data_IF_598786493720
#
_entry.id   IF_598786493720
#
_cell.length_a   1.000
_cell.length_b   1.000
_cell.length_c   1.000
_cell.angle_alpha   90.00
_cell.angle_beta   90.00
_cell.angle_gamma   90.00
#
_symmetry.space_group_name_H-M   'P 1'
#
loop_
_entity.id
_entity.type
_entity.pdbx_description
1 polymer ?
#
# COMPACT_ATOMS: atom_id res chain seq x y z
N UNK A 1 44.47 -11.38 -7.41
CA UNK A 1 43.35 -11.09 -7.85
C UNK A 1 42.18 -11.61 -7.35
N UNK A 2 42.15 -12.64 -5.88
CA UNK A 2 40.57 -13.14 -5.72
C UNK A 2 40.04 -11.83 -4.46
N UNK A 3 41.00 -11.59 -3.52
CA UNK A 3 40.23 -10.23 -2.48
C UNK A 3 39.34 -9.75 -3.04
N UNK A 4 39.72 -8.78 -4.25
CA UNK A 4 38.44 -7.84 -4.81
C UNK A 4 37.52 -8.69 -5.53
N UNK A 5 37.46 -10.19 -6.10
CA UNK A 5 35.93 -10.41 -6.23
C UNK A 5 35.35 -10.98 -4.95
N UNK A 6 35.37 -11.24 -3.99
CA UNK A 6 34.99 -11.17 -2.61
C UNK A 6 34.34 -10.22 -1.99
N UNK A 7 35.28 -9.07 -2.35
CA UNK A 7 34.64 -7.80 -1.97
C UNK A 7 33.40 -6.81 -2.66
N UNK A 8 33.31 -7.46 -3.93
CA UNK A 8 32.11 -7.05 -4.38
C UNK A 8 30.84 -8.13 -4.45
N UNK A 9 31.51 -9.37 -4.35
CA UNK A 9 29.90 -10.36 -4.14
C UNK A 9 29.64 -9.79 -2.51
N UNK A 10 30.09 -9.05 -1.49
CA UNK A 10 29.91 -9.01 -0.67
C UNK A 10 28.86 -7.51 -0.72
N UNK A 11 29.00 -6.79 -1.51
CA UNK A 11 28.48 -5.54 -1.47
C UNK A 11 27.21 -5.70 -2.45
N UNK A 12 27.08 -6.64 -3.02
CA UNK A 12 25.49 -7.13 -3.76
C UNK A 12 25.14 -7.95 -3.07
N UNK A 13 25.04 -8.65 -1.35
CA UNK A 13 24.53 -8.80 -0.45
C UNK A 13 23.76 -7.40 0.02
N UNK A 14 24.35 -6.92 0.31
CA UNK A 14 23.93 -5.73 1.36
C UNK A 14 22.79 -4.75 0.64
N UNK A 15 22.50 -5.33 -0.81
CA UNK A 15 21.89 -3.96 -1.26
C UNK A 15 20.40 -4.09 -0.75
N UNK A 16 19.32 -3.38 0.00
CA UNK A 16 17.90 -3.83 0.77
C UNK A 16 17.14 -3.98 -0.33
N UNK A 17 17.05 -5.37 -0.47
CA UNK A 17 16.04 -6.02 -0.86
C UNK A 17 14.45 -5.25 -0.77
N UNK A 18 13.81 -4.08 -1.23
CA UNK A 18 12.31 -3.84 -1.48
C UNK A 18 11.69 -4.47 -0.80
N UNK A 19 11.40 -5.29 0.81
CA UNK A 19 10.62 -5.91 1.00
C UNK A 19 9.08 -5.13 -0.12
N UNK A 20 8.70 -6.38 -0.40
CA UNK A 20 7.40 -6.13 -0.92
C UNK A 20 6.02 -6.40 -0.21
N UNK A 21 6.20 -5.72 0.80
CA UNK A 21 5.15 -4.57 1.95
C UNK A 21 4.00 -4.31 1.72
N UNK A 22 2.75 -5.29 1.75
CA UNK A 22 1.46 -4.61 1.43
C UNK A 22 1.45 -3.32 1.93
N UNK A 23 0.93 -2.69 1.14
CA UNK A 23 0.52 -1.20 1.42
C UNK A 23 -0.02 -1.05 2.93
N UNK A 24 0.10 0.01 3.78
CA UNK A 24 0.13 0.03 4.83
C UNK A 24 -1.52 1.14 5.09
N UNK A 25 -1.65 1.24 6.16
CA UNK A 25 -3.51 1.31 6.68
C UNK A 25 -3.00 3.09 5.89
N UNK A 26 -2.24 3.66 6.42
CA UNK A 26 -1.78 5.25 6.03
C UNK A 26 -2.12 5.89 5.05
N UNK A 27 -0.97 4.57 4.22
CA UNK A 27 -0.89 4.90 2.42
C UNK A 27 -2.46 4.50 2.08
N UNK A 28 -3.20 3.35 2.19
CA UNK A 28 -4.19 3.46 1.87
C UNK A 28 -5.89 4.55 2.24
N UNK A 29 -5.41 4.64 3.16
CA UNK A 29 -6.32 6.62 3.80
C UNK A 29 -5.97 7.37 2.66
N UNK A 30 -4.14 7.26 2.40
CA UNK A 30 -3.89 8.95 1.59
C UNK A 30 -4.45 8.71 0.03
N UNK A 31 -4.30 7.16 -0.30
CA UNK A 31 -4.88 6.79 -1.57
C UNK A 31 -6.32 6.98 -1.97
N UNK A 32 -6.86 6.82 -0.86
CA UNK A 32 -8.39 7.02 -1.14
C UNK A 32 -8.86 8.67 -1.13
N UNK A 33 -7.75 9.27 0.11
CA UNK A 33 -8.09 11.13 0.09
C UNK A 33 -7.68 11.60 -1.44
N UNK A 34 -7.07 11.56 -2.07
CA UNK A 34 -6.74 11.76 -3.17
C UNK A 34 -7.24 11.66 -4.09
N UNK A 35 -8.24 10.24 -4.19
CA UNK A 35 -8.96 10.15 -5.51
C UNK A 35 -10.07 10.81 -5.04
N UNK A 36 -10.71 10.89 -3.82
CA UNK A 36 -12.44 11.51 -3.68
C UNK A 36 -12.24 13.09 -3.01
N UNK A 37 -10.97 13.26 -2.68
CA UNK A 37 -11.31 14.73 -2.07
C UNK A 37 -12.01 14.56 -0.66
N UNK A 38 -12.40 13.39 -0.06
CA UNK A 38 -13.40 13.06 0.85
C UNK A 38 -12.09 12.98 2.18
N UNK A 39 -13.44 12.94 3.32
CA UNK A 39 -12.40 13.13 4.92
C UNK A 39 -12.52 11.36 5.37
N UNK A 40 -11.59 10.35 5.33
CA UNK A 40 -11.74 9.62 5.78
C UNK A 40 -11.86 9.21 7.07
N UNK A 41 -13.12 8.26 7.48
CA UNK A 41 -13.97 7.78 8.35
C UNK A 41 -13.34 6.42 9.43
N UNK A 42 -12.63 5.56 7.96
CA UNK A 42 -12.49 4.42 8.71
C UNK A 42 -11.33 3.75 7.71
N UNK A 43 -10.76 2.68 8.32
CA UNK A 43 -9.42 1.78 7.17
C UNK A 43 -9.53 0.72 8.04
N UNK A 44 -9.85 -0.38 7.15
CA UNK A 44 -10.40 -2.00 7.73
C UNK A 44 -9.77 -2.65 6.29
N UNK A 45 -9.11 -3.41 6.79
CA UNK A 45 -7.64 -4.75 6.12
C UNK A 45 -9.26 -5.88 6.16
N UNK A 46 -10.05 -6.17 4.74
CA UNK A 46 -10.29 -7.24 4.57
C UNK A 46 -10.40 -8.30 3.57
N UNK A 47 -10.76 -9.50 3.25
CA UNK A 47 -10.60 -10.06 2.19
C UNK A 47 -11.74 -9.66 0.87
N UNK A 48 -11.51 -9.60 -0.38
CA UNK A 48 -11.98 -9.02 -1.20
C UNK A 48 -11.84 -10.05 -2.49
N UNK A 49 -12.72 -11.28 -3.03
CA UNK A 49 -12.29 -11.92 -4.33
C UNK A 49 -11.24 -12.90 -4.21
N UNK A 50 -10.87 -13.46 -2.69
CA UNK A 50 -9.84 -14.19 -2.43
C UNK A 50 -8.32 -12.84 -2.24
N UNK A 51 -8.30 -11.99 -2.59
CA UNK A 51 -7.50 -11.02 -2.09
C UNK A 51 -7.96 -10.41 -1.17
N UNK A 52 -6.45 -9.46 -0.40
CA UNK A 52 -6.61 -8.53 0.83
C UNK A 52 -6.10 -7.28 0.05
N UNK A 53 -7.57 -6.49 0.85
CA UNK A 53 -7.79 -4.94 0.06
C UNK A 53 -7.96 -4.57 1.34
N UNK A 54 -7.88 -3.50 1.34
CA UNK A 54 -8.15 -2.04 2.52
C UNK A 54 -9.38 -1.42 1.85
N UNK A 55 -10.30 -1.30 2.88
CA UNK A 55 -11.94 -0.88 2.50
C UNK A 55 -11.79 0.75 3.33
N UNK A 56 -11.93 1.67 2.83
CA UNK A 56 -11.31 2.65 3.03
C UNK A 56 -13.07 3.69 3.25
N UNK A 57 -13.69 3.93 4.53
CA UNK A 57 -14.93 4.37 4.73
C UNK A 57 -14.32 6.05 4.34
N UNK A 58 -15.00 6.67 3.68
CA UNK A 58 -14.84 7.99 3.01
C UNK A 58 -16.32 9.21 3.07
N UNK A 59 -16.18 10.23 3.94
CA UNK A 59 -17.44 11.17 3.90
C UNK A 59 -17.09 12.12 2.55
N UNK A 60 -17.92 12.64 1.80
CA UNK A 60 -17.59 13.08 0.47
C UNK A 60 -18.22 14.72 1.11
N UNK A 61 -17.39 15.32 -0.09
CA UNK A 61 -18.82 16.74 0.08
C UNK A 61 -19.93 16.70 0.21
N UNK A 62 -20.53 16.30 -0.48
CA UNK A 62 -22.30 16.12 -0.37
C UNK A 62 -22.96 15.65 0.89
N UNK A 63 -22.17 15.11 1.66
CA UNK A 63 -22.45 14.34 2.41
C UNK A 63 -22.85 12.92 2.71
N UNK A 64 -22.22 12.19 1.38
CA UNK A 64 -22.64 10.74 1.54
C UNK A 64 -21.06 10.03 1.70
N UNK A 65 -21.58 8.98 2.55
CA UNK A 65 -20.47 7.69 3.01
C UNK A 65 -20.37 7.10 1.93
N UNK A 66 -19.02 7.02 1.34
CA UNK A 66 -18.85 5.87 0.45
C UNK A 66 -17.45 4.88 0.85
N UNK A 67 -17.52 3.73 -0.16
CA UNK A 67 -16.31 2.60 -0.24
C UNK A 67 -15.36 2.58 -0.50
N UNK A 68 -14.19 3.04 -0.64
CA UNK A 68 -12.69 2.87 -1.72
C UNK A 68 -12.35 1.32 -1.30
N UNK A 69 -12.03 -0.02 -2.39
CA UNK A 69 -11.71 -0.61 -2.03
C UNK A 69 -10.12 -0.51 -2.36
N UNK A 70 -9.01 -1.23 -2.29
CA UNK A 70 -7.73 -0.46 -2.33
C UNK A 70 -7.12 -2.21 -2.32
N UNK A 71 -6.36 -2.50 -2.78
CA UNK A 71 -5.68 -3.77 -2.94
C UNK A 71 -4.79 -3.44 -2.28
N UNK A 72 -4.42 -4.34 -1.20
CA UNK A 72 -3.33 -4.51 -0.45
C UNK A 72 -2.01 -4.66 -0.87
N UNK A 73 -1.98 -5.50 -1.64
CA UNK A 73 -0.37 -5.37 -2.34
C UNK A 73 -0.22 -4.46 -3.17
N UNK A 74 -0.55 -3.63 -3.95
CA UNK A 74 -0.33 -2.65 -5.19
C UNK A 74 -1.04 -1.41 -5.17
N UNK A 75 -1.60 -1.14 -4.17
CA UNK A 75 -2.02 0.48 -3.76
C UNK A 75 -3.17 0.40 -4.36
N UNK A 76 -3.79 -0.31 -5.81
CA UNK A 76 -5.06 -0.12 -6.52
C UNK A 76 -6.22 0.03 -5.95
N UNK A 77 -7.25 1.08 -6.42
CA UNK A 77 -8.41 0.86 -6.13
C UNK A 77 -8.91 0.05 -7.34
N UNK A 78 -9.65 -0.05 -6.63
CA UNK A 78 -10.76 -1.40 -7.43
C UNK A 78 -11.90 -0.92 -7.62
#
# INVERSE_FOLDING_TARGET
MKPFLALLCAVLLAAPMPALADISRDEAAGIAQKTSAARVLAVEKTQHDGRAVWRVKVLTPAGEIRIVLIDASSGRTL
#
